data_IF_691892201755
#
_entry.id   IF_691892201755
#
_cell.length_a   1.000
_cell.length_b   1.000
_cell.length_c   1.000
_cell.angle_alpha   90.00
_cell.angle_beta   90.00
_cell.angle_gamma   90.00
#
_symmetry.space_group_name_H-M   'P 1'
#
loop_
_entity.id
_entity.type
_entity.pdbx_description
1 polymer ?
#
# COMPACT_ATOMS: atom_id res chain seq x y z
N UNK A 1 -13.71 -11.41 11.87
CA UNK A 1 -13.67 -9.96 12.58
C UNK A 1 -12.08 -9.63 12.22
N UNK A 2 -11.37 -8.94 12.12
CA UNK A 2 -10.03 -8.70 12.03
C UNK A 2 -9.29 -8.53 13.48
N UNK A 3 -8.41 -9.51 12.48
CA UNK A 3 -7.09 -10.46 14.21
C UNK A 3 -5.80 -9.63 14.18
N UNK A 4 -5.29 -10.09 15.82
CA UNK A 4 -4.45 -9.56 15.78
C UNK A 4 -3.26 -10.91 16.03
N UNK A 5 -2.41 -11.21 15.33
CA UNK A 5 -1.44 -12.85 15.74
C UNK A 5 -0.10 -11.82 16.43
N UNK A 6 0.26 -11.77 17.23
CA UNK A 6 1.81 -11.08 17.28
C UNK A 6 2.40 -10.02 16.61
N UNK A 7 2.82 -9.90 15.79
CA UNK A 7 3.00 -8.43 14.89
C UNK A 7 2.36 -8.80 13.29
N UNK A 8 1.23 -9.79 13.16
CA UNK A 8 0.38 -9.92 11.80
C UNK A 8 -0.70 -9.10 12.04
N UNK A 9 -1.65 -8.58 11.18
CA UNK A 9 -2.88 -8.85 10.92
C UNK A 9 -2.89 -9.05 9.71
N UNK A 10 -4.34 -9.81 10.21
CA UNK A 10 -5.20 -10.28 9.32
C UNK A 10 -6.55 -10.13 9.44
N UNK A 11 -7.03 -9.03 7.77
CA UNK A 11 -8.20 -8.66 7.69
C UNK A 11 -9.16 -9.14 7.05
N UNK A 12 -9.84 -9.87 6.66
CA UNK A 12 -10.91 -10.38 6.03
C UNK A 12 -11.79 -9.09 5.04
N UNK A 13 -11.59 -9.55 3.67
CA UNK A 13 -11.94 -8.91 2.54
C UNK A 13 -12.99 -8.17 2.83
N UNK A 14 -14.02 -8.94 3.38
CA UNK A 14 -15.60 -8.38 3.67
C UNK A 14 -15.86 -7.06 5.13
N UNK A 15 -14.50 -7.04 5.50
CA UNK A 15 -14.80 -5.73 6.60
C UNK A 15 -14.62 -4.52 5.99
N UNK A 16 -15.93 -3.86 6.50
CA UNK A 16 -16.08 -2.11 6.25
C UNK A 16 -14.64 -1.47 6.14
N UNK A 17 -15.10 -0.68 5.70
CA UNK A 17 -13.25 -0.12 5.81
C UNK A 17 -13.37 1.05 7.14
N UNK A 18 -14.60 1.33 6.96
CA UNK A 18 -14.98 2.04 8.64
C UNK A 18 -14.39 1.29 10.11
N UNK A 19 -14.88 -0.13 9.79
CA UNK A 19 -14.15 -1.44 10.94
C UNK A 19 -12.65 -0.93 10.83
N UNK A 20 -11.78 -1.19 9.89
CA UNK A 20 -10.70 -1.17 9.78
C UNK A 20 -9.97 -0.06 10.07
N UNK A 21 -10.35 1.10 9.97
CA UNK A 21 -10.03 2.09 10.14
C UNK A 21 -10.45 2.74 11.54
N UNK A 22 -11.10 2.43 12.23
CA UNK A 22 -11.25 2.29 13.65
C UNK A 22 -10.55 1.37 14.42
N UNK A 23 -10.14 0.34 13.97
CA UNK A 23 -8.96 -0.90 14.24
C UNK A 23 -8.18 -0.33 15.19
N UNK A 24 -7.61 -0.32 16.65
CA UNK A 24 -6.52 0.51 17.04
C UNK A 24 -5.21 0.14 16.95
N UNK A 25 -5.19 -0.87 16.38
CA UNK A 25 -3.76 -1.38 16.08
C UNK A 25 -3.40 -1.05 14.18
N UNK A 26 -3.93 -0.56 14.03
CA UNK A 26 -3.99 -0.19 12.44
C UNK A 26 -2.64 0.91 12.66
N UNK A 27 -2.30 0.32 11.44
CA UNK A 27 -1.23 1.66 11.35
C UNK A 27 -1.52 3.31 10.83
N UNK A 28 -1.47 4.64 11.86
CA UNK A 28 -2.05 5.89 11.50
C UNK A 28 -1.64 6.04 10.09
N UNK A 29 -0.71 5.94 9.64
CA UNK A 29 -0.60 6.22 8.04
C UNK A 29 -0.96 5.60 7.32
N UNK A 30 -1.98 4.42 7.21
CA UNK A 30 -2.46 3.93 6.46
C UNK A 30 -4.07 4.27 6.75
N UNK A 31 -4.29 4.56 7.96
CA UNK A 31 -5.73 5.70 7.83
C UNK A 31 -5.58 7.12 6.90
N UNK A 32 -4.43 7.36 6.91
CA UNK A 32 -4.34 8.86 6.54
C UNK A 32 -4.23 8.55 4.67
N UNK A 33 -3.76 7.00 4.52
CA UNK A 33 -3.96 6.80 2.79
C UNK A 33 -4.90 6.37 2.09
N UNK A 34 -6.34 6.58 3.04
CA UNK A 34 -8.05 6.26 3.13
C UNK A 34 -8.60 7.90 2.77
N UNK A 35 -9.06 7.99 1.92
CA UNK A 35 -9.60 8.60 0.86
C UNK A 35 -11.52 8.62 1.99
N UNK A 36 -11.79 9.98 2.22
CA UNK A 36 -13.57 10.07 3.50
C UNK A 36 -14.55 9.63 2.35
N UNK A 37 -14.29 8.64 0.98
CA UNK A 37 -15.41 8.09 0.14
C UNK A 37 -15.94 6.70 0.10
N UNK A 38 -14.78 5.92 0.94
CA UNK A 38 -14.94 4.65 0.91
C UNK A 38 -15.83 3.81 1.62
N UNK A 39 -17.22 4.56 1.38
CA UNK A 39 -18.36 3.57 1.72
C UNK A 39 -18.00 2.24 1.38
N UNK A 40 -18.37 0.95 1.89
CA UNK A 40 -18.32 -0.65 1.61
C UNK A 40 -17.22 -1.35 2.17
N UNK A 41 -16.90 -2.84 1.59
CA UNK A 41 -15.73 -3.74 2.38
C UNK A 41 -14.56 -3.43 1.44
N UNK A 42 -13.67 -3.25 2.63
CA UNK A 42 -12.18 -3.86 2.11
C UNK A 42 -11.96 -4.09 0.64
N UNK A 43 -13.12 -5.40 0.14
CA UNK A 43 -12.69 -5.74 -0.94
C UNK A 43 -12.94 -4.93 -2.34
N UNK A 44 -14.34 -3.85 -1.93
CA UNK A 44 -14.71 -2.91 -2.95
C UNK A 44 -13.92 -1.83 -2.95
N UNK A 45 -12.68 -1.57 -2.25
CA UNK A 45 -11.70 -0.25 -1.51
C UNK A 45 -10.74 -0.88 -2.63
N UNK A 46 -10.43 -2.24 -2.56
CA UNK A 46 -9.26 -2.02 -3.01
C UNK A 46 -9.75 -2.03 -4.49
N UNK A 47 -10.68 -2.65 -5.28
CA UNK A 47 -10.90 -3.04 -6.71
C UNK A 47 -10.07 -1.56 -7.76
N UNK A 48 -10.66 -0.40 -7.07
CA UNK A 48 -9.68 0.49 -7.98
C UNK A 48 -7.76 0.39 -7.87
N UNK A 49 -7.41 -0.27 -8.74
CA UNK A 49 -5.61 -0.59 -8.53
C UNK A 49 -4.79 0.68 -8.00
N UNK A 50 -5.02 1.71 -8.64
CA UNK A 50 -4.84 3.23 -8.38
C UNK A 50 -4.76 3.89 -7.45
N UNK A 51 -5.50 3.25 -6.21
CA UNK A 51 -5.95 4.18 -4.80
C UNK A 51 -5.05 4.56 -3.90
N UNK A 52 -5.07 4.96 -3.11
CA UNK A 52 -3.99 5.68 -2.02
C UNK A 52 -3.55 4.39 -1.29
N UNK A 53 -4.76 3.65 -0.98
CA UNK A 53 -5.01 2.64 -0.20
C UNK A 53 -3.88 1.49 -0.39
N UNK A 54 -3.81 1.14 -1.82
CA UNK A 54 -3.25 0.54 -2.44
C UNK A 54 -1.65 0.56 -2.57
N UNK A 55 -1.30 1.53 -2.40
CA UNK A 55 -0.17 1.81 -2.33
C UNK A 55 0.40 1.96 -1.77
N UNK A 56 -0.23 2.33 0.15
CA UNK A 56 0.41 2.24 1.50
C UNK A 56 0.31 0.63 1.39
N UNK A 57 -0.28 -0.26 0.76
CA UNK A 57 -0.60 -1.96 1.12
C UNK A 57 0.95 -2.45 0.30
N UNK A 58 1.31 -2.03 -1.21
CA UNK A 58 2.38 -2.46 -1.75
C UNK A 58 3.20 -1.86 -0.73
N UNK A 59 3.60 -0.65 0.18
CA UNK A 59 4.72 -0.48 0.50
C UNK A 59 4.59 -1.37 2.05
N UNK A 60 3.67 -1.78 2.48
CA UNK A 60 4.10 -2.55 3.92
C UNK A 60 4.23 -3.86 3.62
N UNK A 61 4.12 -4.56 2.31
CA UNK A 61 4.58 -5.68 1.73
C UNK A 61 3.20 -6.56 2.18
N UNK A 62 2.08 -6.20 1.55
CA UNK A 62 0.61 -7.34 2.08
C UNK A 62 0.62 -8.15 1.43
N UNK A 63 -0.10 -9.00 1.77
CA UNK A 63 -0.35 -10.23 0.95
C UNK A 63 -1.52 -10.60 0.53
N UNK A 64 -2.47 -11.17 0.05
CA UNK A 64 -3.33 -11.64 -0.05
C UNK A 64 -3.76 -13.29 0.12
N UNK A 65 -4.26 -13.60 1.51
CA UNK A 65 -4.84 -15.02 1.45
C UNK A 65 -6.25 -15.10 0.20
N UNK A 66 -5.82 -16.06 -0.13
CA UNK A 66 -6.68 -16.50 -1.79
C UNK A 66 -7.70 -17.78 -0.73
N UNK A 67 -8.72 -18.67 -1.49
CA UNK A 67 -9.22 -19.96 -1.41
C UNK A 67 -8.62 -20.99 -1.28
N UNK A 68 -8.73 -21.95 -0.70
CA UNK A 68 -7.80 -23.12 -0.83
C UNK A 68 -6.62 -22.65 -0.16
N UNK A 69 -6.12 -21.65 0.69
CA UNK A 69 -4.88 -21.44 1.66
C UNK A 69 -3.67 -20.91 0.99
N UNK A 70 -4.26 -19.76 -0.47
CA UNK A 70 -2.86 -20.02 -0.85
C UNK A 70 -2.49 -18.67 -0.46
N UNK A 71 -1.61 -18.13 -1.06
CA UNK A 71 -1.40 -16.52 -0.37
C UNK A 71 -0.70 -15.53 -1.82
N UNK A 72 -0.72 -14.77 -2.08
CA UNK A 72 -0.82 -13.99 -3.23
C UNK A 72 -0.19 -12.70 -2.66
N UNK A 73 1.33 -12.16 -3.33
CA UNK A 73 1.93 -11.07 -3.19
C UNK A 73 0.62 -9.55 -3.51
N UNK A 74 0.82 -8.94 -2.73
CA UNK A 74 0.02 -7.69 -3.09
C UNK A 74 0.15 -7.04 -4.97
N UNK A 75 1.63 -6.80 -4.60
CA UNK A 75 2.14 -6.43 -5.72
C UNK A 75 1.95 -7.40 -7.28
N UNK A 76 1.93 -8.82 -7.04
CA UNK A 76 1.50 -9.85 -7.92
C UNK A 76 -0.62 -9.41 -7.94
N UNK A 77 -0.98 -9.26 -7.33
CA UNK A 77 -2.40 -8.64 -7.40
C UNK A 77 -2.53 -7.70 -8.44
N UNK A 78 -2.16 -6.37 -7.83
CA UNK A 78 -2.10 -5.19 -8.58
C UNK A 78 -1.96 -5.80 -10.42
N UNK A 79 -0.07 -6.24 -10.19
CA UNK A 79 0.18 -6.69 -11.86
C UNK A 79 -1.18 -7.63 -12.66
N UNK A 80 -1.84 -8.72 -11.94
CA UNK A 80 -2.85 -9.55 -12.52
C UNK A 80 -3.90 -8.46 -12.84
N UNK A 81 -4.21 -7.09 -12.02
CA UNK A 81 -5.56 -6.50 -12.26
C UNK A 81 -6.92 -7.36 -10.95
N UNK A 82 -7.27 -6.04 -10.58
CA UNK A 82 -8.59 -6.81 -9.40
C UNK A 82 -9.39 -7.20 -10.05
N UNK A 83 -9.85 -6.87 -11.57
CA UNK A 83 -10.89 -7.87 -11.94
C UNK A 83 -10.56 -8.74 -12.45
N UNK A 84 -9.13 -9.62 -12.67
CA UNK A 84 -8.85 -11.27 -12.82
C UNK A 84 -9.09 -11.80 -11.96
N UNK A 85 -8.94 -11.66 -10.61
CA UNK A 85 -9.69 -12.45 -9.34
C UNK A 85 -11.15 -12.47 -9.15
N UNK A 86 -11.65 -13.43 -9.57
CA UNK A 86 -12.97 -13.18 -8.96
C UNK A 86 -12.85 -13.05 -7.72
N UNK A 87 -14.73 -11.75 -7.47
CA UNK A 87 -14.99 -11.56 -6.14
C UNK A 87 -14.75 -12.31 -4.88
N UNK A 88 -14.98 -13.96 -5.42
CA UNK A 88 -14.99 -15.24 -4.42
C UNK A 88 -13.81 -15.50 -3.84
N UNK A 89 -12.70 -15.57 -4.63
CA UNK A 89 -11.32 -16.22 -5.09
C UNK A 89 -10.11 -15.56 -3.45
N UNK A 90 -10.80 -14.62 -3.18
CA UNK A 90 -9.52 -13.84 -1.93
C UNK A 90 -10.52 -13.49 -0.69
N UNK A 91 -9.77 -13.98 0.40
CA UNK A 91 -10.83 -14.17 1.78
C UNK A 91 -10.20 -13.14 2.91
N UNK A 92 -9.27 -12.54 2.97
CA UNK A 92 -8.46 -11.49 3.84
C UNK A 92 -7.30 -11.18 3.01
N UNK A 93 -6.86 -9.67 3.83
CA UNK A 93 -5.31 -9.21 3.72
C UNK A 93 -4.64 -9.42 4.89
N UNK A 94 -3.40 -9.81 4.79
CA UNK A 94 -2.49 -10.00 5.65
C UNK A 94 -1.26 -8.96 5.64
N UNK A 95 -0.80 -8.37 6.50
CA UNK A 95 0.66 -7.74 6.93
C UNK A 95 1.46 -7.16 8.31
N UNK A 96 2.61 -7.35 8.31
CA UNK A 96 3.04 -6.75 9.32
C UNK A 96 2.83 -5.78 9.65
N UNK A 97 2.65 -5.72 11.24
CA UNK A 97 3.09 -4.47 11.53
C UNK A 97 4.33 -3.84 12.69
N UNK A 98 5.06 -4.37 12.34
CA UNK A 98 6.55 -4.19 12.64
C UNK A 98 7.25 -2.74 11.90
N UNK A 99 6.84 -2.24 10.35
CA UNK A 99 7.59 -1.36 9.65
C UNK A 99 6.57 -0.06 10.41
N UNK A 100 7.46 0.93 10.62
CA UNK A 100 7.23 2.09 10.54
C UNK A 100 6.57 2.77 9.13
N UNK A 101 5.36 2.78 8.90
CA UNK A 101 4.69 3.61 7.27
C UNK A 101 5.11 4.76 7.70
N UNK A 102 4.98 5.88 6.67
CA UNK A 102 4.77 7.25 6.23
C UNK A 102 4.36 6.88 4.92
N UNK A 103 3.44 8.11 4.91
CA UNK A 103 2.24 8.02 3.85
C UNK A 103 2.12 9.80 3.66
N UNK A 104 2.28 9.79 2.23
CA UNK A 104 2.30 11.62 1.43
C UNK A 104 1.52 11.66 0.59
N UNK A 105 0.49 12.50 0.31
CA UNK A 105 -0.02 12.66 -0.94
C UNK A 105 -0.15 14.19 -1.22
N UNK A 106 -0.14 14.79 -2.33
CA UNK A 106 -0.47 16.00 -2.97
C UNK A 106 -1.72 15.98 -3.05
N UNK A 107 -2.16 17.59 -3.87
CA UNK A 107 -3.40 17.89 -3.76
C UNK A 107 -3.88 17.27 -5.32
N UNK A 108 -2.73 16.96 -6.40
CA UNK A 108 -3.27 16.57 -7.46
C UNK A 108 -3.01 14.83 -8.35
N UNK A 109 -2.97 14.19 -6.62
CA UNK A 109 -3.64 13.08 -6.54
C UNK A 109 -1.88 11.66 -6.85
N UNK A 110 -1.33 12.31 -6.71
CA UNK A 110 0.29 11.43 -6.60
C UNK A 110 0.39 11.60 -5.19
N UNK A 111 1.17 10.35 -4.61
CA UNK A 111 1.25 9.84 -3.44
C UNK A 111 2.18 8.52 -3.21
N UNK A 112 3.16 8.43 -2.11
CA UNK A 112 3.98 7.97 -1.50
C UNK A 112 4.05 7.00 -0.16
N UNK A 113 3.87 6.03 -0.12
CA UNK A 113 4.12 5.25 0.82
C UNK A 113 5.45 4.49 1.39
N UNK A 114 6.28 4.81 2.41
CA UNK A 114 7.39 4.24 2.85
C UNK A 114 7.06 3.45 4.19
N UNK A 115 7.65 2.35 3.86
CA UNK A 115 7.71 1.02 5.02
C UNK A 115 9.23 0.82 5.37
N UNK A 116 9.43 1.06 6.59
CA UNK A 116 10.66 0.94 7.06
C UNK A 116 10.61 -0.52 8.21
N UNK A 117 10.70 -1.42 8.16
CA UNK A 117 11.39 -2.02 9.58
C UNK A 117 12.31 -2.68 9.83
N UNK A 118 12.38 -3.01 11.50
CA UNK A 118 13.06 -2.82 12.14
C UNK A 118 14.63 -3.46 11.95
N UNK A 119 14.85 -4.42 11.03
CA UNK A 119 15.95 -5.30 10.56
C UNK A 119 16.22 -3.82 9.23
N UNK A 120 16.48 -2.94 9.02
CA UNK A 120 17.10 -2.35 7.83
C UNK A 120 15.79 -2.14 6.64
N UNK A 121 15.23 -3.05 6.51
CA UNK A 121 14.86 -3.24 5.08
C UNK A 121 13.67 -2.40 5.17
N UNK A 122 13.73 -1.42 3.54
CA UNK A 122 12.67 0.12 3.22
C UNK A 122 12.46 -0.32 2.32
N UNK A 123 10.85 -0.41 2.19
CA UNK A 123 9.95 -0.57 0.89
C UNK A 123 9.25 0.78 0.10
N UNK A 124 9.41 1.44 -0.43
CA UNK A 124 9.05 2.40 -1.12
C UNK A 124 7.96 2.68 -2.40
N UNK A 125 7.32 2.75 -2.49
CA UNK A 125 5.75 2.97 -3.78
C UNK A 125 5.36 4.10 -3.30
N UNK A 126 5.10 4.23 -4.69
CA UNK A 126 4.48 5.72 -5.47
C UNK A 126 3.00 5.70 -5.98
N UNK A 127 2.16 6.35 -6.33
CA UNK A 127 0.99 5.72 -6.87
C UNK A 127 0.54 7.28 -7.49
N UNK A 128 -0.44 7.72 -8.40
CA UNK A 128 -1.50 8.55 -8.55
C UNK A 128 -1.07 9.17 -9.90
N UNK A 129 0.37 8.28 -11.20
CA UNK A 129 0.48 8.84 -12.17
C UNK A 129 0.28 7.37 -12.91
N UNK A 130 -0.52 6.68 -12.50
CA UNK A 130 -0.65 5.41 -13.30
C UNK A 130 -1.91 4.45 -12.95
N UNK A 131 -2.35 3.68 -13.55
CA UNK A 131 -3.64 3.23 -12.87
C UNK A 131 -3.19 2.02 -11.99
N UNK A 132 -1.96 1.60 -11.61
CA UNK A 132 -1.63 1.00 -9.91
C UNK A 132 -0.58 1.92 -9.73
N UNK A 133 -0.54 1.58 -8.19
CA UNK A 133 1.23 1.96 -7.56
C UNK A 133 2.02 1.35 -8.18
N UNK A 134 3.47 2.00 -8.38
CA UNK A 134 4.59 1.06 -8.47
C UNK A 134 5.31 0.57 -7.03
N UNK A 135 6.05 -0.21 -7.08
CA UNK A 135 7.12 -0.41 -6.42
C UNK A 135 8.16 0.09 -7.00
N UNK A 136 8.88 1.39 -5.91
CA UNK A 136 9.96 1.86 -6.49
C UNK A 136 11.24 1.26 -6.09
N UNK A 137 11.09 0.56 -5.01
CA UNK A 137 12.66 0.46 -4.19
C UNK A 137 11.79 -0.74 -3.10
N UNK A 138 12.68 -1.90 -2.76
CA UNK A 138 12.56 -2.49 -1.91
C UNK A 138 14.13 -3.14 -0.95
N UNK A 139 14.63 -2.81 -0.78
CA UNK A 139 16.17 -2.94 -0.15
C UNK A 139 16.83 -2.74 1.25
N UNK A 140 17.87 -2.66 1.49
CA UNK A 140 18.12 -2.42 3.17
C UNK A 140 18.60 -1.84 3.84
N UNK A 141 18.67 -0.37 3.16
CA UNK A 141 19.73 0.89 2.84
C UNK A 141 18.30 1.69 2.27
N UNK A 142 18.13 3.25 2.95
CA UNK A 142 17.76 4.03 2.42
C UNK A 142 17.86 4.90 1.67
N UNK A 143 19.58 4.50 1.73
CA UNK A 143 20.17 4.97 0.56
C UNK A 143 20.09 4.46 -0.91
N UNK A 144 19.46 5.57 -1.95
CA UNK A 144 18.65 5.50 -3.13
C UNK A 144 17.31 5.51 -3.58
N UNK A 145 17.07 6.05 -2.23
CA UNK A 145 15.20 6.33 -2.78
C UNK A 145 15.29 7.18 -3.67
N UNK A 146 15.45 8.31 -3.47
CA UNK A 146 15.57 9.04 -4.49
C UNK A 146 16.13 8.91 -6.23
N UNK A 147 16.99 7.96 -6.57
CA UNK A 147 17.43 7.62 -7.78
C UNK A 147 16.28 6.01 -8.06
N UNK A 148 16.15 5.66 -7.11
CA UNK A 148 14.82 4.65 -7.25
C UNK A 148 13.16 5.20 -7.79
N UNK A 149 13.04 6.51 -7.04
CA UNK A 149 12.28 7.53 -7.48
C UNK A 149 12.47 7.82 -9.23
N UNK A 150 13.20 8.40 -9.08
CA UNK A 150 13.64 8.78 -10.43
C UNK A 150 13.80 8.20 -11.42
N UNK A 151 14.07 7.20 -11.67
CA UNK A 151 14.02 5.73 -12.03
C UNK A 151 12.88 5.35 -12.56
N UNK A 152 11.78 5.17 -11.48
CA UNK A 152 10.60 4.92 -11.67
C UNK A 152 9.53 5.92 -12.42
N UNK A 153 9.70 6.62 -12.40
CA UNK A 153 9.31 8.36 -12.63
C UNK A 153 9.84 8.63 -14.47
N UNK A 154 10.38 7.81 -14.80
CA UNK A 154 11.48 7.93 -15.75
C UNK A 154 10.52 8.65 -17.20
N UNK A 155 9.32 7.64 -17.69
CA UNK A 155 8.03 7.53 -18.25
C UNK A 155 7.66 9.00 -18.62
N UNK A 156 7.56 9.45 -16.90
CA UNK A 156 6.61 10.59 -16.32
C UNK A 156 6.95 11.18 -15.77
N UNK A 157 8.20 12.13 -16.64
CA UNK A 157 9.04 13.28 -15.45
C UNK A 157 8.66 14.39 -15.04
N UNK A 158 7.37 14.98 -15.36
CA UNK A 158 6.35 16.35 -14.89
C UNK A 158 5.61 15.56 -13.30
N UNK A 159 6.02 14.75 -13.26
CA UNK A 159 5.58 14.20 -11.74
C UNK A 159 7.15 13.88 -10.74
N UNK A 160 8.03 14.18 -11.16
CA UNK A 160 9.49 14.21 -10.49
C UNK A 160 9.14 15.32 -9.84
N UNK A 161 8.91 16.57 -9.66
CA UNK A 161 9.54 17.55 -8.72
C UNK A 161 8.69 17.16 -7.50
N UNK A 162 6.99 17.26 -7.75
CA UNK A 162 6.50 16.77 -6.54
C UNK A 162 6.68 15.56 -6.03
N UNK A 163 6.93 14.27 -6.48
CA UNK A 163 7.16 13.16 -6.03
C UNK A 163 8.25 13.67 -4.72
N UNK A 164 9.51 14.45 -5.32
CA UNK A 164 10.66 14.45 -4.35
C UNK A 164 10.43 15.22 -3.27
N UNK A 165 8.98 16.23 -3.18
CA UNK A 165 8.75 16.72 -2.21
C UNK A 165 7.95 15.95 -1.03
N UNK A 166 7.27 15.18 -1.77
CA UNK A 166 6.29 13.99 -1.17
C UNK A 166 7.48 13.40 -0.38
N UNK A 167 8.61 12.41 -1.38
CA UNK A 167 9.94 11.67 -0.66
C UNK A 167 10.30 12.71 0.77
N UNK A 168 10.58 13.94 0.77
CA UNK A 168 11.39 14.21 2.00
C UNK A 168 10.17 14.30 3.07
N UNK A 169 8.80 14.42 2.75
CA UNK A 169 7.66 14.24 3.39
C UNK A 169 7.80 12.67 4.26
N UNK A 170 8.14 12.06 3.80
CA UNK A 170 8.00 10.49 4.08
C UNK A 170 9.35 10.14 4.78
N UNK A 171 10.47 10.08 4.29
CA UNK A 171 11.46 9.68 4.79
C UNK A 171 12.24 10.78 6.14
N UNK A 172 11.54 11.41 6.96
CA UNK A 172 11.01 11.64 8.24
C UNK A 172 11.13 10.40 9.40
#
# INVERSE_FOLDING_TARGET
MIEQQGHFLRIPAQTAVADLLAFPGLPPALARAEEPAAGGSLAAALQPAGNRLACALLALDSQLELSADKTLGYGDFLALGPAALGEAEWIALQFSTQPQLSFAADPAGLHLALARWPSGRARLAVGGFAAAPALAMDGREPSGLQEALENTLSAVPEHLPAALELLAAVAV
#
